data_IF_128231118470
#
_entry.id   IF_128231118470
#
_cell.length_a   1.000
_cell.length_b   1.000
_cell.length_c   1.000
_cell.angle_alpha   90.00
_cell.angle_beta   90.00
_cell.angle_gamma   90.00
#
_symmetry.space_group_name_H-M   'P 1'
#
loop_
_entity.id
_entity.type
_entity.pdbx_description
1 polymer ?
#
# COMPACT_ATOMS: atom_id res chain seq x y z
N UNK A 1 30.20 -7.09 69.00
CA UNK A 1 29.31 -7.88 67.22
C UNK A 1 28.68 -6.71 66.91
N UNK A 2 29.34 -6.14 65.44
CA UNK A 2 28.87 -5.01 64.96
C UNK A 2 27.53 -5.65 63.81
N UNK A 3 26.28 -5.11 64.19
CA UNK A 3 25.23 -5.32 63.48
C UNK A 3 25.56 -4.84 61.66
N UNK A 4 25.29 -5.76 61.30
CA UNK A 4 25.90 -4.87 59.68
C UNK A 4 24.03 -4.53 58.98
N UNK A 5 23.61 -3.44 58.88
CA UNK A 5 22.60 -2.64 58.57
C UNK A 5 23.04 -3.09 56.41
N UNK A 6 22.05 -4.15 56.18
CA UNK A 6 22.06 -4.49 54.53
C UNK A 6 21.10 -3.26 53.92
N UNK A 7 20.93 -2.35 53.69
CA UNK A 7 19.93 -1.75 52.78
C UNK A 7 19.95 -2.15 51.60
N UNK A 8 18.72 -3.25 51.48
CA UNK A 8 17.85 -3.84 50.24
C UNK A 8 17.44 -2.34 49.19
N UNK A 9 18.11 -2.06 48.12
CA UNK A 9 17.38 -1.11 47.18
C UNK A 9 16.99 -1.54 46.41
N UNK A 10 15.72 -2.17 46.44
CA UNK A 10 14.55 -2.74 45.52
C UNK A 10 14.26 -1.32 44.12
N UNK A 11 15.66 -2.25 43.45
CA UNK A 11 14.99 -1.78 42.01
C UNK A 11 13.61 -2.00 41.58
N UNK A 12 12.60 -1.32 41.81
CA UNK A 12 11.46 -1.76 40.91
C UNK A 12 11.57 -1.07 39.66
N UNK A 13 12.26 -1.72 38.69
CA UNK A 13 12.20 -1.22 37.59
C UNK A 13 10.59 -0.99 37.10
N UNK A 14 10.49 0.28 36.96
CA UNK A 14 9.40 0.68 36.23
C UNK A 14 9.50 0.12 34.73
N UNK A 15 8.99 -0.78 34.48
CA UNK A 15 8.78 -0.94 32.85
C UNK A 15 7.77 -0.32 32.27
N UNK A 16 8.22 0.88 32.05
CA UNK A 16 7.34 1.69 31.15
C UNK A 16 7.02 0.97 29.87
N UNK A 17 6.04 -0.08 29.89
CA UNK A 17 5.15 -0.63 28.56
C UNK A 17 5.27 0.41 27.61
N UNK A 18 6.36 0.50 26.44
CA UNK A 18 6.32 1.09 25.23
C UNK A 18 4.97 1.06 24.20
N UNK A 19 4.46 1.97 24.76
CA UNK A 19 2.24 1.84 24.17
C UNK A 19 3.09 1.60 22.47
N UNK A 20 2.83 0.34 21.83
CA UNK A 20 2.77 0.05 20.60
C UNK A 20 2.50 1.69 19.66
N UNK A 21 3.07 1.90 18.81
CA UNK A 21 2.84 2.89 18.06
C UNK A 21 1.72 2.83 16.98
N UNK A 22 0.46 3.25 17.41
CA UNK A 22 -0.37 2.78 16.38
C UNK A 22 -0.24 4.06 15.17
N UNK A 23 -0.11 3.30 14.04
CA UNK A 23 0.16 4.09 12.79
C UNK A 23 -0.94 4.62 12.10
N UNK A 24 -2.12 4.30 12.57
CA UNK A 24 -3.83 4.62 11.93
C UNK A 24 -3.47 5.66 13.02
N UNK A 25 -3.24 6.36 14.12
CA UNK A 25 -3.43 7.12 14.42
C UNK A 25 -2.45 8.59 14.54
N UNK A 26 -1.22 8.14 13.98
CA UNK A 26 -0.05 9.36 14.15
C UNK A 26 0.39 9.43 13.05
N UNK A 27 0.02 8.19 12.17
CA UNK A 27 0.86 8.44 10.65
C UNK A 27 0.12 8.89 9.39
N UNK A 28 -1.03 7.82 9.14
CA UNK A 28 -1.74 8.03 8.34
C UNK A 28 -2.55 9.19 8.15
N UNK A 29 -3.20 10.47 8.88
CA UNK A 29 -3.86 11.39 9.04
C UNK A 29 -2.99 12.14 8.35
N UNK A 30 -1.58 12.40 8.77
CA UNK A 30 -0.26 12.98 8.22
C UNK A 30 -0.12 12.94 7.08
N UNK A 31 -0.05 11.50 6.36
CA UNK A 31 0.25 11.03 4.90
C UNK A 31 -0.92 11.41 4.22
N UNK A 32 -2.45 11.26 4.85
CA UNK A 32 -3.28 11.84 4.19
C UNK A 32 -3.76 13.76 3.51
N UNK A 33 -3.29 14.32 4.61
CA UNK A 33 -3.03 15.79 4.31
C UNK A 33 -1.65 16.06 3.40
N UNK A 34 -0.58 15.39 3.69
CA UNK A 34 0.12 15.69 2.72
C UNK A 34 0.21 14.75 1.15
N UNK A 35 -0.99 14.05 1.02
CA UNK A 35 -0.94 13.71 -0.19
C UNK A 35 -2.26 14.49 -0.67
N UNK A 36 -2.80 15.39 -0.26
CA UNK A 36 -4.17 16.11 -0.03
C UNK A 36 -3.23 17.86 -0.88
N UNK A 37 -2.01 18.07 0.47
CA UNK A 37 -1.79 18.91 -0.44
C UNK A 37 -0.91 19.23 -1.51
N UNK A 38 -0.47 17.66 -2.00
CA UNK A 38 0.24 17.48 -3.70
C UNK A 38 -0.56 17.79 -4.30
N UNK A 39 -1.88 17.24 -4.05
CA UNK A 39 -2.99 17.23 -5.25
C UNK A 39 -3.08 18.71 -5.23
N UNK A 40 -3.34 19.16 -4.61
CA UNK A 40 -3.49 21.19 -4.36
C UNK A 40 -2.00 22.23 -5.25
N UNK A 41 -1.10 21.41 -5.33
CA UNK A 41 0.11 21.62 -5.46
C UNK A 41 0.88 22.41 -4.22
N UNK A 42 0.41 21.89 -3.57
CA UNK A 42 0.76 23.00 -2.32
C UNK A 42 2.38 22.29 -1.76
N UNK A 43 3.05 22.00 -2.41
CA UNK A 43 4.35 21.07 -1.85
C UNK A 43 5.19 21.42 -0.63
N UNK A 44 5.45 22.66 0.03
CA UNK A 44 5.68 23.08 1.06
C UNK A 44 4.85 22.48 2.24
N UNK A 45 3.55 22.63 1.85
CA UNK A 45 2.57 22.27 3.10
C UNK A 45 2.35 20.77 2.88
N UNK A 46 2.88 19.59 1.93
CA UNK A 46 3.03 18.53 1.82
C UNK A 46 3.95 17.89 2.66
N UNK A 47 4.79 18.81 1.67
CA UNK A 47 6.49 18.04 3.14
C UNK A 47 6.66 18.03 4.50
N UNK A 48 6.33 19.76 5.18
CA UNK A 48 5.67 19.59 6.47
C UNK A 48 4.98 18.41 6.80
N UNK A 49 3.82 18.05 6.51
CA UNK A 49 3.15 16.95 6.76
C UNK A 49 3.77 16.14 6.70
N UNK A 50 4.35 15.63 5.53
CA UNK A 50 5.29 14.75 5.81
C UNK A 50 6.45 14.34 6.97
N UNK A 51 6.96 15.43 7.16
CA UNK A 51 7.75 15.28 7.88
C UNK A 51 7.60 14.94 9.34
N UNK A 52 6.20 15.46 9.52
CA UNK A 52 5.24 14.70 11.12
C UNK A 52 4.88 13.89 10.67
N UNK A 53 4.59 13.00 9.67
CA UNK A 53 4.54 11.84 9.78
C UNK A 53 5.47 10.91 10.18
N UNK A 54 7.01 11.32 9.53
CA UNK A 54 7.61 10.97 9.95
C UNK A 54 8.57 10.57 10.70
N UNK A 55 8.57 11.99 12.03
CA UNK A 55 8.95 12.09 13.21
C UNK A 55 7.56 11.40 14.39
N UNK A 56 6.68 10.71 13.84
CA UNK A 56 5.75 10.20 14.94
C UNK A 56 5.89 8.62 14.74
N UNK A 57 6.63 8.12 13.85
CA UNK A 57 6.85 6.82 13.48
C UNK A 57 8.40 6.07 13.19
N UNK A 58 9.01 4.95 13.94
CA UNK A 58 9.93 4.42 13.94
C UNK A 58 10.33 4.20 12.47
N UNK A 59 9.68 4.24 11.32
CA UNK A 59 9.78 4.34 10.14
C UNK A 59 8.53 4.28 9.42
N UNK A 60 9.11 4.96 8.07
CA UNK A 60 7.74 5.48 6.92
C UNK A 60 7.78 4.00 5.95
N UNK A 61 6.75 4.36 4.98
CA UNK A 61 6.83 3.87 3.64
C UNK A 61 7.44 4.15 2.68
N UNK A 62 7.89 3.31 1.92
CA UNK A 62 9.12 4.01 0.88
C UNK A 62 8.29 4.86 -0.13
N UNK A 63 7.35 4.42 -0.33
CA UNK A 63 6.51 5.72 -1.16
C UNK A 63 6.50 6.94 -0.46
N UNK A 64 6.45 7.38 1.14
CA UNK A 64 6.07 8.47 1.20
C UNK A 64 7.38 8.99 1.57
N UNK A 65 8.55 8.51 1.65
CA UNK A 65 9.86 9.37 1.69
C UNK A 65 10.38 9.59 0.33
N UNK A 66 9.90 8.84 -1.00
CA UNK A 66 9.85 9.25 -2.34
C UNK A 66 8.71 10.60 -2.73
N UNK A 67 7.68 10.26 -1.98
CA UNK A 67 6.78 11.61 -2.73
C UNK A 67 7.21 13.00 -1.04
N UNK A 68 8.05 12.68 -0.44
CA UNK A 68 8.61 13.93 0.16
C UNK A 68 10.15 14.48 -0.42
N UNK A 69 10.53 13.37 -0.79
CA UNK A 69 11.64 13.97 -1.77
C UNK A 69 11.41 14.83 -2.66
N UNK A 70 10.55 14.12 -3.68
CA UNK A 70 9.38 15.03 -4.84
C UNK A 70 9.46 16.32 -4.52
N UNK A 71 8.90 16.28 -3.21
CA UNK A 71 8.31 17.96 -2.57
C UNK A 71 9.64 18.68 -2.75
N UNK A 72 10.63 18.32 -1.96
CA UNK A 72 11.40 18.91 -1.46
C UNK A 72 12.51 19.26 -2.56
N UNK A 73 12.24 18.28 -4.00
CA UNK A 73 12.95 18.77 -4.86
C UNK A 73 12.44 20.15 -6.04
N UNK A 74 11.37 20.41 -5.54
CA UNK A 74 10.28 20.97 -6.41
C UNK A 74 10.43 22.51 -5.48
N UNK A 75 10.91 22.56 -4.49
CA UNK A 75 11.04 23.36 -3.16
C UNK A 75 12.40 24.04 -3.59
N UNK A 76 13.59 23.14 -4.40
CA UNK A 76 14.77 23.63 -4.19
C UNK A 76 15.44 22.98 -3.19
N UNK A 77 15.35 22.07 -2.34
CA UNK A 77 15.71 21.97 -1.23
C UNK A 77 16.61 20.49 -1.06
N UNK A 78 17.83 21.13 -2.03
CA UNK A 78 18.83 19.56 -1.77
C UNK A 78 19.24 18.94 -0.75
N UNK A 79 19.11 19.30 0.00
CA UNK A 79 19.59 18.87 1.24
C UNK A 79 18.18 17.83 2.10
N UNK A 80 17.13 17.74 2.12
CA UNK A 80 15.91 17.33 2.15
C UNK A 80 15.73 16.43 1.27
N UNK A 81 15.57 16.54 -0.18
CA UNK A 81 15.82 15.85 -1.46
C UNK A 81 17.12 14.60 -1.15
N UNK A 82 18.26 14.64 -1.13
CA UNK A 82 18.86 13.72 -0.40
C UNK A 82 18.55 12.92 0.42
N UNK A 83 18.69 14.00 2.04
CA UNK A 83 18.12 13.05 3.42
C UNK A 83 16.60 12.08 3.03
N UNK A 84 15.70 12.39 2.18
CA UNK A 84 14.83 11.16 1.85
C UNK A 84 15.06 9.99 0.92
N UNK A 85 15.72 10.71 -0.40
CA UNK A 85 16.27 9.75 -0.71
C UNK A 85 17.27 8.21 -0.38
N UNK A 86 17.91 8.85 0.44
CA UNK A 86 19.05 7.84 1.27
C UNK A 86 17.64 7.24 1.88
N UNK A 87 16.96 7.48 2.69
CA UNK A 87 15.57 6.70 3.29
C UNK A 87 15.01 6.22 1.87
N UNK A 88 14.87 6.45 1.12
CA UNK A 88 14.18 5.38 -0.62
C UNK A 88 15.21 3.92 -0.50
N UNK A 89 16.76 4.60 -0.85
CA UNK A 89 17.60 3.30 -0.57
C UNK A 89 17.66 2.48 0.83
N UNK A 90 17.63 2.81 1.63
CA UNK A 90 17.53 1.99 2.89
C UNK A 90 16.14 1.46 2.84
N UNK A 91 15.20 1.30 1.93
CA UNK A 91 14.15 0.38 1.28
C UNK A 91 14.64 -0.87 0.42
N UNK A 92 15.92 -0.76 -0.09
CA UNK A 92 16.42 -1.44 -1.03
C UNK A 92 15.72 -1.17 -2.42
N UNK A 93 15.65 0.10 -2.93
CA UNK A 93 15.59 0.62 -4.12
C UNK A 93 16.89 0.96 -4.94
N UNK A 94 16.82 0.77 -6.36
CA UNK A 94 17.70 0.98 -6.99
C UNK A 94 18.15 2.38 -7.40
N UNK A 95 19.49 2.81 -7.45
CA UNK A 95 19.60 4.44 -7.80
C UNK A 95 19.10 4.48 -9.50
N UNK A 96 19.43 3.38 -10.28
CA UNK A 96 18.41 3.67 -11.78
C UNK A 96 17.03 3.90 -11.77
N UNK A 97 16.28 3.39 -10.77
CA UNK A 97 14.95 3.65 -10.77
C UNK A 97 14.94 5.52 -10.34
N UNK A 98 15.88 6.15 -9.11
CA UNK A 98 16.21 7.75 -8.90
C UNK A 98 16.28 8.00 -10.05
N UNK A 99 17.04 7.64 -10.89
CA UNK A 99 17.66 8.67 -12.09
C UNK A 99 16.52 8.84 -13.35
N UNK A 100 15.86 7.77 -13.08
CA UNK A 100 14.78 7.41 -14.24
C UNK A 100 13.75 8.34 -13.92
N UNK A 101 13.23 8.79 -12.87
CA UNK A 101 12.05 9.65 -12.14
C UNK A 101 12.62 11.20 -13.12
N UNK A 102 11.40 11.50 -13.60
CA UNK A 102 11.40 12.80 -14.01
C UNK A 102 11.44 14.00 -13.14
N UNK A 103 10.83 13.45 -11.97
CA UNK A 103 10.97 14.65 -11.00
C UNK A 103 12.72 14.85 -10.35
N UNK A 104 13.20 13.82 -10.32
CA UNK A 104 14.64 14.33 -9.93
C UNK A 104 15.94 15.20 -11.11
N UNK A 105 15.62 14.77 -12.21
CA UNK A 105 16.23 15.15 -13.24
C UNK A 105 17.47 16.19 -12.93
N UNK A 106 16.72 17.29 -12.15
CA UNK A 106 17.43 18.78 -12.49
C UNK A 106 18.10 18.60 -11.35
N UNK A 107 17.71 17.69 -10.27
CA UNK A 107 18.72 17.53 -8.98
C UNK A 107 20.31 16.76 -9.48
N UNK A 108 19.79 15.63 -10.24
CA UNK A 108 21.36 15.50 -10.73
C UNK A 108 22.23 16.17 -11.32
N UNK A 109 21.91 17.28 -11.87
CA UNK A 109 22.75 18.39 -12.25
C UNK A 109 23.64 19.57 -10.68
N UNK A 110 23.15 19.05 -9.73
CA UNK A 110 23.72 19.31 -8.67
C UNK A 110 24.92 18.99 -8.18
N UNK A 111 26.38 19.94 -7.53
CA UNK A 111 27.95 19.24 -8.03
C UNK A 111 27.70 18.35 -6.77
N UNK A 112 27.14 17.87 -5.74
CA UNK A 112 26.65 17.25 -4.93
C UNK A 112 26.12 15.86 -5.08
N UNK A 113 25.79 15.71 -6.27
CA UNK A 113 24.78 14.38 -6.76
C UNK A 113 25.98 13.19 -6.97
N UNK A 114 27.30 13.66 -7.01
CA UNK A 114 27.97 12.25 -7.41
C UNK A 114 28.58 11.61 -6.07
N UNK A 115 28.45 12.31 -5.12
CA UNK A 115 28.82 11.91 -3.52
C UNK A 115 28.07 11.28 -2.82
N UNK A 116 26.16 12.04 -3.57
CA UNK A 116 25.31 11.26 -2.86
C UNK A 116 24.67 9.94 -3.66
N UNK A 117 25.64 9.91 -4.92
CA UNK A 117 25.24 8.55 -5.40
C UNK A 117 25.98 7.21 -4.71
N UNK A 118 27.25 7.80 -4.10
CA UNK A 118 28.05 6.76 -3.22
C UNK A 118 27.49 6.63 -2.01
N UNK A 119 27.16 7.22 -1.32
CA UNK A 119 26.36 7.20 -0.11
C UNK A 119 24.78 6.53 -0.56
N UNK A 120 24.00 6.46 -1.24
CA UNK A 120 22.96 5.97 -1.56
C UNK A 120 23.30 4.52 -1.80
N UNK A 121 24.36 4.49 -2.87
CA UNK A 121 24.64 2.93 -2.86
C UNK A 121 24.98 1.79 -1.96
N UNK A 122 25.74 2.84 -0.78
CA UNK A 122 26.26 2.12 0.34
C UNK A 122 25.33 2.17 1.30
N UNK A 123 23.83 3.08 1.33
CA UNK A 123 23.10 2.61 2.39
C UNK A 123 22.31 1.73 1.50
N UNK A 124 22.31 1.40 0.39
CA UNK A 124 21.34 0.28 -0.31
C UNK A 124 22.19 -1.27 0.21
N UNK A 125 23.49 -0.91 -0.07
CA UNK A 125 23.98 -2.63 0.37
C UNK A 125 23.95 -2.43 1.69
N UNK A 126 23.87 -1.81 2.44
CA UNK A 126 23.38 -2.10 4.16
C UNK A 126 21.92 -2.77 4.27
N UNK A 127 21.36 -2.05 3.76
CA UNK A 127 20.08 -3.13 3.61
C UNK A 127 20.07 -4.00 3.30
N UNK A 128 20.24 -4.32 1.88
CA UNK A 128 20.62 -5.58 1.20
C UNK A 128 21.22 -6.75 1.98
N UNK A 129 22.37 -6.38 2.80
CA UNK A 129 22.92 -7.03 3.94
C UNK A 129 22.27 -7.85 5.10
N UNK A 130 21.04 -6.61 5.50
CA UNK A 130 20.10 -6.75 6.49
C UNK A 130 18.83 -7.44 6.37
N UNK A 131 18.13 -7.29 5.30
CA UNK A 131 17.02 -7.96 4.65
C UNK A 131 17.21 -9.56 5.23
N UNK A 132 15.73 -9.90 5.91
CA UNK A 132 15.72 -11.22 5.98
C UNK A 132 15.60 -11.92 4.64
N UNK A 133 16.33 -12.47 4.18
CA UNK A 133 16.58 -13.57 2.66
C UNK A 133 16.13 -14.74 3.28
N UNK A 134 15.99 -15.37 4.16
CA UNK A 134 15.74 -16.41 4.52
C UNK A 134 13.70 -16.22 4.77
N UNK A 135 13.62 -15.47 5.34
CA UNK A 135 11.71 -15.50 4.90
C UNK A 135 11.71 -14.74 3.37
N UNK A 136 12.07 -14.15 2.94
CA UNK A 136 11.87 -13.68 1.68
C UNK A 136 11.46 -15.10 0.78
N UNK A 137 12.82 -16.08 1.02
CA UNK A 137 12.84 -17.55 -0.07
C UNK A 137 11.79 -17.99 0.41
N UNK A 138 11.29 -18.16 1.84
CA UNK A 138 10.05 -18.63 2.02
C UNK A 138 8.89 -18.44 1.40
N UNK A 139 8.95 -16.77 1.64
CA UNK A 139 7.67 -16.37 0.71
C UNK A 139 7.63 -16.63 -0.89
N UNK A 140 8.57 -16.89 -1.64
CA UNK A 140 8.76 -16.96 -2.61
C UNK A 140 8.38 -18.03 -3.24
N UNK A 141 8.93 -19.67 -2.08
CA UNK A 141 8.40 -20.72 -2.80
C UNK A 141 7.12 -21.05 -2.45
N UNK A 142 6.22 -20.36 -1.65
CA UNK A 142 4.92 -20.24 -1.29
C UNK A 142 4.22 -19.83 -2.30
N UNK A 143 4.95 -18.88 -2.87
CA UNK A 143 3.93 -18.35 -3.97
C UNK A 143 4.20 -19.30 -5.73
N UNK A 144 5.88 -19.55 -5.77
CA UNK A 144 6.11 -20.56 -6.79
C UNK A 144 5.03 -22.33 -6.98
N UNK A 145 4.87 -22.73 -5.29
CA UNK A 145 4.17 -23.18 -5.48
C UNK A 145 2.60 -23.08 -5.90
N UNK A 146 2.54 -22.30 -5.18
CA UNK A 146 0.90 -21.62 -5.79
C UNK A 146 0.71 -21.65 -7.08
N UNK A 147 1.31 -21.00 -8.00
CA UNK A 147 1.86 -20.76 -9.84
C UNK A 147 1.57 -22.34 -10.26
N UNK A 148 2.63 -23.13 -9.59
CA UNK A 148 3.10 -24.17 -10.43
C UNK A 148 2.09 -25.21 -11.07
N UNK A 149 1.18 -25.13 -10.42
CA UNK A 149 -0.38 -25.82 -11.10
C UNK A 149 -1.05 -25.35 -11.94
N UNK A 150 -1.24 -23.90 -11.44
CA UNK A 150 -2.10 -22.71 -12.51
C UNK A 150 -1.97 -22.66 -13.86
N UNK A 151 -0.51 -22.09 -13.82
CA UNK A 151 -0.14 -21.90 -14.99
C UNK A 151 0.08 -23.24 -16.30
N UNK A 152 -0.11 -24.68 -15.74
CA UNK A 152 0.64 -25.74 -16.37
C UNK A 152 -1.11 -26.29 -16.77
N UNK A 153 -2.21 -25.82 -16.07
CA UNK A 153 -3.77 -26.51 -16.83
C UNK A 153 -5.05 -26.37 -15.20
N UNK A 154 -5.24 -24.93 -15.06
CA UNK A 154 -6.21 -25.78 -13.62
C UNK A 154 -6.83 -26.26 -13.52
N UNK A 155 -7.55 -26.70 -14.32
CA UNK A 155 -8.84 -27.70 -14.52
C UNK A 155 -8.40 -28.80 -14.03
N UNK A 156 -7.12 -29.41 -15.16
CA UNK A 156 -6.74 -30.58 -14.82
C UNK A 156 -6.09 -30.95 -13.21
N UNK A 157 -5.82 -29.60 -12.55
CA UNK A 157 -5.47 -29.91 -11.47
C UNK A 157 -5.95 -29.94 -10.57
N UNK A 158 -7.13 -29.24 -10.65
CA UNK A 158 -8.21 -28.60 -9.52
C UNK A 158 -8.28 -29.07 -8.04
N UNK A 159 -8.11 -30.42 -7.93
CA UNK A 159 -8.24 -31.24 -6.61
C UNK A 159 -6.41 -30.52 -5.93
N UNK A 160 -5.90 -30.79 -6.73
CA UNK A 160 -4.36 -30.44 -6.37
C UNK A 160 -3.98 -29.29 -5.87
N UNK A 161 -4.89 -27.94 -6.59
CA UNK A 161 -4.73 -26.68 -6.35
C UNK A 161 -5.78 -26.30 -5.02
N UNK A 162 -6.68 -26.87 -4.85
CA UNK A 162 -7.23 -26.98 -3.64
C UNK A 162 -5.97 -27.23 -2.11
N UNK A 163 -5.47 -28.35 -2.62
CA UNK A 163 -4.55 -28.73 -1.58
C UNK A 163 -3.42 -28.13 -1.38
N UNK A 164 -3.19 -27.44 -2.12
CA UNK A 164 -1.63 -26.24 -2.15
C UNK A 164 -2.45 -24.84 -1.56
N UNK A 165 -3.84 -24.79 -1.99
CA UNK A 165 -4.16 -23.42 -1.41
C UNK A 165 -4.24 -23.67 0.22
N UNK A 166 -4.43 -24.76 1.09
CA UNK A 166 -4.89 -24.87 2.23
C UNK A 166 -3.58 -25.15 2.92
N UNK A 167 -2.49 -25.85 2.47
CA UNK A 167 -0.91 -25.67 2.62
C UNK A 167 -0.38 -24.59 3.08
N UNK A 168 -0.45 -23.48 1.76
CA UNK A 168 -0.19 -22.42 1.92
C UNK A 168 -0.76 -21.19 2.54
N UNK A 169 -1.94 -21.80 3.05
CA UNK A 169 -2.59 -20.71 4.15
C UNK A 169 -1.74 -21.24 5.37
N UNK A 170 -1.79 -22.54 5.52
CA UNK A 170 -1.27 -22.70 7.21
C UNK A 170 0.28 -22.09 7.42
N UNK A 171 0.73 -22.30 6.15
CA UNK A 171 2.12 -22.08 6.25
C UNK A 171 2.53 -20.10 6.37
N UNK A 172 1.93 -19.86 5.65
CA UNK A 172 1.35 -17.83 5.72
C UNK A 172 0.96 -17.50 7.21
N UNK A 173 -0.17 -18.42 7.47
CA UNK A 173 -1.03 -18.40 9.13
C UNK A 173 0.80 -18.46 10.34
N UNK A 174 1.46 -19.71 9.62
CA UNK A 174 2.93 -19.52 10.76
C UNK A 174 3.92 -19.07 10.71
N UNK A 175 3.76 -18.35 9.41
CA UNK A 175 5.30 -17.11 9.17
C UNK A 175 4.66 -15.58 9.78
N UNK A 176 3.29 -15.90 10.05
CA UNK A 176 2.66 -14.42 10.48
C UNK A 176 2.82 -14.20 11.60
N UNK A 177 2.45 -15.50 12.44
CA UNK A 177 2.84 -15.77 14.13
C UNK A 177 4.00 -15.48 14.13
N UNK A 178 4.80 -15.87 13.80
CA UNK A 178 6.41 -16.38 13.86
C UNK A 178 7.17 -14.91 13.63
N UNK A 179 6.66 -14.22 12.61
CA UNK A 179 7.86 -12.55 12.30
C UNK A 179 6.84 -11.57 12.05
N UNK A 180 5.82 -12.13 12.41
CA UNK A 180 4.78 -10.92 12.08
C UNK A 180 4.45 -10.42 10.81
N UNK A 181 3.41 -9.92 10.19
CA UNK A 181 3.16 -9.82 8.78
C UNK A 181 4.46 -8.91 8.05
N UNK A 182 4.72 -9.78 6.85
CA UNK A 182 6.05 -9.33 6.48
C UNK A 182 5.84 -7.92 5.79
N UNK A 183 6.85 -7.12 5.83
CA UNK A 183 6.82 -5.75 5.17
C UNK A 183 8.01 -4.81 4.49
N UNK A 184 8.01 -4.03 4.26
CA UNK A 184 9.59 -3.33 3.44
C UNK A 184 10.40 -3.28 4.34
N UNK A 185 10.39 -3.14 5.58
CA UNK A 185 11.80 -3.15 6.27
C UNK A 185 12.66 -5.04 6.65
N UNK A 186 11.53 -5.57 5.85
CA UNK A 186 12.13 -7.11 6.21
C UNK A 186 12.17 -7.71 5.36
N UNK A 187 11.44 -7.39 3.85
CA UNK A 187 11.74 -8.66 2.50
C UNK A 187 12.12 -7.22 1.58
N UNK A 188 12.62 -6.33 1.82
CA UNK A 188 12.55 -4.43 1.14
C UNK A 188 10.91 -4.18 0.26
N UNK A 189 11.66 -3.46 -0.42
CA UNK A 189 10.02 -3.33 -1.61
C UNK A 189 9.96 -4.58 -2.62
N UNK A 190 8.80 -4.84 -2.87
CA UNK A 190 8.53 -5.82 -3.68
C UNK A 190 9.49 -5.51 -5.17
N UNK A 191 9.15 -6.78 -6.77
CA UNK A 191 9.88 -6.42 -7.82
C UNK A 191 9.58 -5.06 -8.40
N UNK A 192 10.38 -4.67 -8.98
CA UNK A 192 10.32 -3.20 -9.65
C UNK A 192 10.40 -2.13 -8.67
N UNK A 193 10.79 -2.46 -7.06
CA UNK A 193 11.03 -1.10 -6.62
C UNK A 193 9.63 -0.59 -5.88
N UNK A 194 8.65 -0.70 -6.69
CA UNK A 194 7.14 -0.44 -6.26
C UNK A 194 6.14 -0.91 -5.10
N UNK A 195 6.63 -0.48 -4.25
CA UNK A 195 6.47 -1.43 -2.35
C UNK A 195 4.40 -1.44 -2.80
N UNK A 196 3.88 -0.87 -3.18
CA UNK A 196 2.53 -0.52 -3.82
C UNK A 196 1.81 -1.69 -4.54
N UNK A 197 2.54 -2.51 -5.38
CA UNK A 197 2.57 -3.49 -6.15
C UNK A 197 2.43 -4.54 -5.54
N UNK A 198 1.51 -5.05 -4.85
CA UNK A 198 1.53 -6.51 -4.12
C UNK A 198 2.51 -7.39 -4.28
N UNK A 199 2.93 -7.34 -2.68
CA UNK A 199 4.20 -8.80 -2.59
C UNK A 199 3.35 -10.04 -3.31
N UNK A 200 4.47 -10.41 -3.90
CA UNK A 200 3.49 -11.58 -4.64
C UNK A 200 2.59 -12.76 -3.77
N UNK A 201 3.55 -12.79 -2.67
CA UNK A 201 2.93 -13.90 -1.46
C UNK A 201 1.43 -13.04 -1.24
N UNK A 202 0.84 -11.89 -1.47
CA UNK A 202 -0.43 -11.27 -1.49
C UNK A 202 -1.82 -11.94 -2.71
N UNK A 203 -0.97 -12.69 -3.34
CA UNK A 203 -2.01 -13.57 -4.44
C UNK A 203 -2.47 -14.54 -3.51
N UNK A 204 -1.93 -15.39 -2.78
CA UNK A 204 -1.82 -16.68 -1.93
C UNK A 204 -2.86 -15.75 -0.58
N UNK A 205 -2.87 -14.96 -0.14
CA UNK A 205 -3.86 -14.84 0.88
C UNK A 205 -5.20 -14.09 -0.08
N UNK A 206 -5.03 -13.47 -1.42
CA UNK A 206 -6.68 -13.15 -2.24
C UNK A 206 -6.98 -15.08 -2.34
N UNK A 207 -6.37 -15.97 -2.73
CA UNK A 207 -6.93 -16.92 -2.45
C UNK A 207 -7.93 -17.59 -1.60
N UNK A 208 -7.71 -17.01 -0.61
CA UNK A 208 -8.70 -17.68 1.09
C UNK A 208 -10.18 -16.73 0.67
N UNK A 209 -10.97 -17.11 -0.45
CA UNK A 209 -11.96 -16.29 -0.66
C UNK A 209 -13.17 -17.71 0.52
N UNK A 210 -14.35 -16.69 1.07
CA UNK A 210 -15.16 -17.14 1.72
C UNK A 210 -15.63 -18.53 1.66
N UNK A 211 -15.65 -18.98 -0.01
CA UNK A 211 -15.98 -20.54 0.08
C UNK A 211 -15.14 -21.72 -0.01
N UNK A 212 -13.76 -20.83 0.45
CA UNK A 212 -12.37 -21.79 0.84
C UNK A 212 -10.99 -21.11 1.53
N UNK A 213 -11.51 -20.57 2.41
CA UNK A 213 -10.52 -19.92 3.31
C UNK A 213 -10.34 -21.40 4.19
N UNK A 214 -9.18 -21.20 4.71
CA UNK A 214 -9.00 -22.05 5.79
C UNK A 214 -8.53 -21.27 7.27
N UNK A 215 -7.89 -20.26 6.41
CA UNK A 215 -7.43 -19.24 7.11
C UNK A 215 -7.91 -17.85 6.95
N UNK A 216 -9.03 -17.15 8.15
CA UNK A 216 -8.99 -15.82 7.43
C UNK A 216 -7.85 -14.57 8.34
N UNK A 217 -7.25 -14.04 7.03
CA UNK A 217 -6.02 -13.04 7.16
C UNK A 217 -6.46 -11.76 7.46
N UNK A 218 -8.01 -11.46 8.13
CA UNK A 218 -8.39 -10.16 8.07
C UNK A 218 -7.52 -9.47 9.49
N UNK A 219 -7.50 -10.00 10.69
CA UNK A 219 -6.72 -9.48 11.85
C UNK A 219 -5.50 -9.65 11.79
N UNK A 220 -4.76 -10.27 10.46
CA UNK A 220 -3.17 -9.73 10.23
C UNK A 220 -3.47 -8.70 9.23
N UNK A 221 -3.85 -8.87 8.43
CA UNK A 221 -4.10 -7.45 7.70
C UNK A 221 -4.09 -6.29 8.56
N UNK A 222 -5.43 -5.90 9.25
CA UNK A 222 -5.70 -5.04 10.28
C UNK A 222 -4.68 -4.67 11.18
N UNK A 223 -3.78 -5.35 11.96
CA UNK A 223 -2.88 -5.40 12.85
C UNK A 223 -1.51 -5.07 11.84
N UNK A 224 -1.32 -5.47 10.59
CA UNK A 224 -0.06 -4.73 9.13
C UNK A 224 -0.29 -3.78 9.37
N UNK A 225 -1.47 -2.93 9.15
CA UNK A 225 -1.82 -1.41 9.06
C UNK A 225 -1.78 -0.90 10.58
N UNK A 226 -1.99 -1.46 11.55
CA UNK A 226 -1.36 -0.25 12.56
C UNK A 226 0.02 -0.47 13.36
N UNK A 227 0.32 -1.49 12.65
CA UNK A 227 2.12 -1.64 13.10
C UNK A 227 3.06 -1.06 11.95
N UNK A 228 2.44 -0.07 10.96
CA UNK A 228 3.45 0.49 9.90
C UNK A 228 3.93 -0.60 8.93
N UNK A 229 3.24 -2.23 8.81
CA UNK A 229 3.58 -2.89 7.73
C UNK A 229 3.01 -2.79 6.44
N UNK A 230 1.65 -2.38 6.44
CA UNK A 230 0.80 -2.80 5.45
C UNK A 230 0.24 -1.24 5.18
N UNK A 231 0.20 -0.82 4.01
CA UNK A 231 -1.09 0.48 3.57
C UNK A 231 -2.60 0.30 3.92
N UNK A 232 -3.15 1.02 4.51
CA UNK A 232 -5.01 0.36 4.59
C UNK A 232 -5.35 0.06 3.59
N UNK A 233 -5.00 1.14 1.92
CA UNK A 233 -5.43 0.81 0.83
C UNK A 233 -5.49 -1.13 0.39
N UNK A 234 -4.06 -1.00 0.73
CA UNK A 234 -3.66 -2.65 0.39
C UNK A 234 -4.42 -3.83 1.08
N UNK A 235 -4.32 -3.58 2.80
CA UNK A 235 -4.74 -4.21 3.36
C UNK A 235 -6.69 -4.38 3.21
N UNK A 236 -7.34 -3.02 2.79
CA UNK A 236 -9.03 -3.26 2.32
C UNK A 236 -8.68 -3.91 1.13
N UNK A 237 -7.85 -3.70 -0.07
CA UNK A 237 -8.29 -4.29 -0.90
C UNK A 237 -8.34 -5.88 -1.12
N UNK A 238 -7.28 -6.24 -0.40
CA UNK A 238 -7.04 -7.55 -0.05
C UNK A 238 -8.44 -8.55 0.69
N UNK A 239 -9.09 -7.72 1.57
CA UNK A 239 -10.19 -7.87 2.91
C UNK A 239 -11.24 -7.72 1.71
N UNK A 240 -11.43 -6.98 1.14
CA UNK A 240 -12.77 -6.84 -0.12
C UNK A 240 -12.79 -8.34 -0.72
N UNK A 241 -11.68 -8.99 -1.21
CA UNK A 241 -11.86 -10.28 -1.89
C UNK A 241 -12.18 -11.38 -0.96
N UNK A 242 -11.29 -11.91 -0.21
CA UNK A 242 -11.55 -12.90 1.13
C UNK A 242 -12.50 -13.09 2.12
N UNK A 243 -13.05 -12.08 2.26
CA UNK A 243 -14.54 -11.43 2.96
C UNK A 243 -15.92 -11.47 1.94
N UNK A 244 -15.04 -11.37 0.64
CA UNK A 244 -16.45 -11.52 -0.41
C UNK A 244 -16.99 -10.34 -0.17
N UNK A 245 -16.86 -9.14 0.11
CA UNK A 245 -17.55 -8.09 0.63
C UNK A 245 -16.48 -6.70 0.54
N UNK A 246 -17.07 -5.74 -0.34
CA UNK A 246 -15.91 -4.46 0.18
C UNK A 246 -16.70 -3.33 0.75
N UNK A 247 -16.74 -3.30 2.22
CA UNK A 247 -17.53 -2.55 3.10
C UNK A 247 -16.26 -1.32 3.50
N UNK A 248 -15.36 -0.76 2.77
CA UNK A 248 -14.32 -0.07 3.07
C UNK A 248 -14.58 0.96 1.28
N UNK A 249 -15.30 0.54 0.70
CA UNK A 249 -15.09 0.48 -0.61
C UNK A 249 -14.00 0.95 -1.56
N UNK A 250 -13.04 0.02 -1.36
CA UNK A 250 -11.72 0.23 -1.29
C UNK A 250 -11.44 0.17 -3.43
N UNK A 251 -12.70 0.04 -3.88
CA UNK A 251 -12.99 -0.17 -5.53
C UNK A 251 -14.04 0.76 -5.83
N UNK A 252 -14.30 1.75 -4.78
CA UNK A 252 -15.27 2.95 -4.92
C UNK A 252 -15.32 3.58 -6.57
N UNK A 253 -14.23 3.55 -6.87
CA UNK A 253 -13.97 4.06 -8.52
C UNK A 253 -13.55 2.86 -9.64
N UNK A 254 -14.75 2.84 -10.68
CA UNK A 254 -14.14 1.99 -11.27
C UNK A 254 -14.39 2.42 -13.14
N UNK A 255 -14.18 1.57 -13.90
CA UNK A 255 -14.47 1.65 -15.37
C UNK A 255 -14.58 0.64 -16.12
N UNK A 256 -16.26 0.73 -16.38
CA UNK A 256 -16.35 -0.45 -17.72
C UNK A 256 -15.71 0.24 -18.92
N UNK A 257 -15.07 -0.73 -19.48
CA UNK A 257 -14.82 -0.92 -20.79
C UNK A 257 -15.60 -1.62 -21.40
N UNK A 258 -15.30 -0.96 -23.24
CA UNK A 258 -16.41 -1.25 -24.03
C UNK A 258 -15.97 -1.09 -25.48
N UNK A 259 -15.59 -1.67 -26.23
CA UNK A 259 -15.07 -1.71 -27.75
C UNK A 259 -16.19 -0.77 -28.76
N UNK A 260 -17.18 0.10 -27.65
CA UNK A 260 -18.23 0.59 -28.56
C UNK A 260 -19.45 -0.03 -29.49
N UNK A 261 -19.08 -1.21 -29.58
CA UNK A 261 -20.19 -1.65 -30.32
C UNK A 261 -21.46 -1.27 -30.53
N UNK A 262 -22.44 -0.97 -31.77
CA UNK A 262 -23.50 -0.91 -32.32
C UNK A 262 -24.59 -1.06 -31.03
N UNK A 263 -24.65 -2.32 -30.38
CA UNK A 263 -25.92 -2.36 -29.22
C UNK A 263 -25.66 -1.72 -27.84
N UNK A 264 -24.43 -0.76 -27.39
CA UNK A 264 -24.13 -0.29 -26.75
C UNK A 264 -24.36 1.04 -26.88
N UNK A 265 -24.74 1.71 -28.26
CA UNK A 265 -24.91 2.82 -28.65
C UNK A 265 -26.15 3.02 -28.29
N UNK A 266 -26.76 4.32 -27.98
CA UNK A 266 -28.11 5.09 -28.12
C UNK A 266 -28.69 4.88 -26.02
N UNK A 267 -27.21 3.76 -25.91
CA UNK A 267 -28.05 3.40 -24.40
C UNK A 267 -27.93 4.56 -23.27
N UNK A 268 -29.25 4.87 -22.27
CA UNK A 268 -28.55 6.11 -21.19
C UNK A 268 -27.54 5.83 -20.58
N UNK A 269 -27.01 4.99 -20.15
CA UNK A 269 -25.58 4.72 -19.55
C UNK A 269 -23.98 4.92 -20.59
N UNK A 270 -24.87 5.25 -21.66
CA UNK A 270 -23.59 5.13 -22.99
C UNK A 270 -22.58 6.22 -22.43
N UNK A 271 -23.04 7.64 -22.21
CA UNK A 271 -21.98 8.80 -21.83
C UNK A 271 -21.12 8.36 -20.33
N UNK A 272 -21.53 7.30 -20.06
CA UNK A 272 -20.71 6.74 -18.77
C UNK A 272 -19.83 5.27 -19.30
N UNK A 273 -19.71 5.23 -20.42
CA UNK A 273 -19.05 3.97 -21.09
C UNK A 273 -17.12 4.53 -21.27
N UNK A 274 -16.69 3.67 -21.13
CA UNK A 274 -14.88 3.82 -21.14
C UNK A 274 -15.07 5.18 -20.34
N UNK A 275 -15.13 5.55 -19.08
CA UNK A 275 -14.90 6.64 -17.75
C UNK A 275 -14.64 6.65 -17.15
N UNK A 276 -14.19 6.73 -15.69
CA UNK A 276 -14.21 6.90 -14.71
C UNK A 276 -15.88 7.07 -13.89
N UNK A 277 -15.71 6.35 -12.93
CA UNK A 277 -17.44 6.44 -12.82
C UNK A 277 -17.00 5.98 -11.03
N UNK A 278 -18.45 6.03 -10.22
CA UNK A 278 -18.20 5.56 -9.07
C UNK A 278 -19.69 5.92 -8.63
N UNK A 279 -20.19 5.01 -8.08
CA UNK A 279 -21.32 4.87 -7.28
C UNK A 279 -21.99 5.99 -5.89
N UNK A 280 -22.96 6.56 -6.51
CA UNK A 280 -23.42 7.13 -5.29
C UNK A 280 -24.01 6.72 -4.51
N UNK A 281 -23.55 7.51 -3.13
CA UNK A 281 -23.90 6.45 -2.13
C UNK A 281 -25.12 7.85 -1.35
N UNK A 282 -25.78 7.22 -0.08
CA UNK A 282 -26.86 7.91 0.75
C UNK A 282 -26.24 9.09 1.63
N UNK A 283 -26.39 9.98 2.08
CA UNK A 283 -25.00 11.13 2.96
C UNK A 283 -25.01 10.28 4.42
N UNK A 284 -26.31 9.59 4.79
CA UNK A 284 -25.98 8.89 5.92
C UNK A 284 -25.41 7.91 5.96
N UNK A 285 -24.99 7.19 4.52
CA UNK A 285 -24.44 5.70 4.43
C UNK A 285 -22.73 6.32 4.34
N UNK A 286 -22.99 6.99 3.16
CA UNK A 286 -21.23 7.89 2.68
C UNK A 286 -20.68 8.31 4.44
N UNK A 287 -21.56 8.79 5.26
CA UNK A 287 -20.91 9.20 6.48
C UNK A 287 -20.48 8.30 7.19
N UNK A 288 -21.30 7.14 7.43
CA UNK A 288 -20.62 5.78 7.89
C UNK A 288 -19.88 5.24 7.77
N UNK A 289 -19.59 5.09 6.46
CA UNK A 289 -18.44 4.40 5.28
C UNK A 289 -17.38 5.00 5.66
N UNK A 290 -17.21 6.38 5.87
CA UNK A 290 -16.06 7.56 6.08
C UNK A 290 -15.61 7.19 7.19
N UNK A 291 -16.65 7.23 8.42
CA UNK A 291 -16.56 7.03 9.62
C UNK A 291 -15.31 5.94 9.76
N UNK A 292 -15.89 4.21 9.30
CA UNK A 292 -15.07 3.56 9.36
C UNK A 292 -13.99 3.37 8.36
N UNK A 293 -13.82 3.94 7.52
CA UNK A 293 -12.42 4.30 6.73
C UNK A 293 -11.25 4.96 7.27
N UNK A 294 -11.75 6.06 8.22
CA UNK A 294 -11.31 7.17 9.11
C UNK A 294 -10.29 6.32 10.25
N UNK A 295 -11.21 5.41 10.94
CA UNK A 295 -10.85 4.52 11.93
C UNK A 295 -9.52 3.55 11.86
N UNK A 296 -9.70 3.25 10.62
CA UNK A 296 -8.43 2.36 9.85
C UNK A 296 -7.64 2.95 9.12
N UNK A 297 -7.51 4.43 9.36
CA UNK A 297 -6.23 4.96 8.69
C UNK A 297 -6.77 5.23 7.01
N UNK A 298 -7.43 5.26 6.43
CA UNK A 298 -7.99 5.42 5.54
C UNK A 298 -8.98 6.72 4.95
N UNK A 299 -8.81 7.69 4.03
CA UNK A 299 -8.77 9.16 3.83
C UNK A 299 -10.92 9.03 3.57
N UNK A 300 -11.26 9.82 3.41
CA UNK A 300 -12.77 9.72 2.86
C UNK A 300 -13.03 9.55 1.63
N UNK A 301 -13.85 8.84 0.89
CA UNK A 301 -14.26 8.77 -0.28
C UNK A 301 -14.67 9.87 -1.36
N UNK A 302 -14.63 11.94 -0.67
CA UNK A 302 -14.64 12.71 -1.15
C UNK A 302 -13.46 13.06 -1.84
N UNK A 303 -12.29 12.77 -0.43
CA UNK A 303 -10.45 12.61 -0.61
C UNK A 303 -10.17 11.49 -1.55
N UNK A 304 -10.30 10.29 -1.64
CA UNK A 304 -10.39 9.45 -2.13
C UNK A 304 -9.96 9.18 -3.57
N UNK A 305 -11.36 10.22 -4.16
CA UNK A 305 -11.75 10.42 -5.40
C UNK A 305 -11.00 11.49 -5.94
N UNK A 306 -10.67 12.14 -5.50
CA UNK A 306 -9.70 13.40 -6.19
C UNK A 306 -7.94 13.05 -6.11
N UNK A 307 -7.84 12.20 -4.82
CA UNK A 307 -6.65 11.60 -4.89
C UNK A 307 -6.21 10.71 -6.33
N UNK A 308 -7.46 10.17 -6.78
CA UNK A 308 -7.38 9.45 -7.84
C UNK A 308 -7.28 9.97 -9.48
N UNK A 309 -7.93 11.27 -9.09
CA UNK A 309 -8.03 11.73 -10.60
C UNK A 309 -6.62 12.50 -10.59
N UNK A 310 -6.05 12.82 -9.51
CA UNK A 310 -4.71 13.11 -9.67
C UNK A 310 -3.52 11.91 -10.17
N UNK A 311 -3.68 10.81 -9.75
CA UNK A 311 -2.68 9.90 -9.76
C UNK A 311 -3.15 9.33 -11.26
N UNK A 312 -3.90 9.58 -11.69
CA UNK A 312 -4.64 8.71 -12.81
C UNK A 312 -4.01 9.82 -14.52
N UNK A 313 -3.58 11.64 -13.75
CA UNK A 313 -3.13 12.45 -14.56
C UNK A 313 -1.47 13.02 -14.55
N UNK A 314 -0.93 12.53 -13.01
CA UNK A 314 0.09 13.08 -12.89
C UNK A 314 0.61 11.36 -12.18
N UNK A 315 1.84 11.17 -12.55
CA UNK A 315 2.91 10.15 -12.48
C UNK A 315 4.17 10.31 -11.60
N UNK A 316 4.18 11.82 -11.49
CA UNK A 316 5.43 12.44 -10.41
C UNK A 316 5.63 12.12 -9.34
N UNK A 317 4.98 11.67 -8.63
CA UNK A 317 4.52 11.48 -7.18
C UNK A 317 3.66 9.66 -6.95
N UNK A 318 4.56 9.22 -6.13
CA UNK A 318 3.82 7.44 -6.61
C UNK A 318 2.07 7.24 -5.60
N UNK A 319 1.77 7.52 -5.96
CA UNK A 319 0.15 7.65 -5.61
C UNK A 319 -0.34 6.07 -5.99
N UNK A 320 -1.01 5.18 -5.22
CA UNK A 320 -0.62 3.66 -5.55
C UNK A 320 -2.46 3.43 -5.78
N UNK A 321 -3.05 4.82 -6.37
CA UNK A 321 -4.27 4.40 -6.62
C UNK A 321 -4.68 4.03 -7.59
N UNK A 322 -3.70 4.01 -8.91
CA UNK A 322 -4.34 3.25 -10.03
C UNK A 322 -4.47 1.63 -10.00
N UNK A 323 -3.91 1.49 -8.97
CA UNK A 323 -3.82 -0.22 -9.07
C UNK A 323 -5.03 -0.31 -8.60
N UNK A 324 -5.71 -0.04 -7.81
CA UNK A 324 -6.69 0.06 -6.30
C UNK A 324 -8.51 -0.04 -7.33
N UNK A 325 -8.56 0.99 -8.20
CA UNK A 325 -9.30 1.12 -8.87
C UNK A 325 -10.05 -0.18 -9.95
N UNK A 326 -11.41 -0.08 -9.92
CA UNK A 326 -11.59 -1.23 -11.09
C UNK A 326 -11.77 -1.09 -12.30
N UNK A 327 -11.18 -1.93 -13.05
CA UNK A 327 -11.53 -1.72 -15.06
C UNK A 327 -12.14 -3.04 -15.46
N UNK A 328 -12.96 -3.04 -15.88
CA UNK A 328 -13.89 -4.60 -16.59
C UNK A 328 -14.18 -4.31 -18.13
N UNK A 329 -13.96 -4.88 -18.62
CA UNK A 329 -14.12 -5.15 -20.09
C UNK A 329 -15.59 -5.78 -20.15
N UNK A 330 -16.41 -5.02 -20.92
CA UNK A 330 -18.07 -5.55 -20.57
C UNK A 330 -19.05 -5.15 -22.22
N UNK A 331 -19.20 -6.49 -22.56
CA UNK A 331 -19.68 -5.98 -24.07
C UNK A 331 -21.11 -6.92 -24.35
N UNK A 332 -21.85 -7.15 -23.04
CA UNK A 332 -23.26 -6.93 -22.78
C UNK A 332 -23.34 -5.79 -22.38
N UNK A 333 -24.67 -5.41 -23.54
CA UNK A 333 -25.71 -4.01 -22.35
C UNK A 333 -26.01 -3.89 -21.34
N UNK A 334 -26.62 -5.52 -21.09
CA UNK A 334 -27.91 -5.51 -19.49
C UNK A 334 -26.57 -5.23 -18.38
N UNK A 335 -25.57 -5.83 -18.22
CA UNK A 335 -24.39 -6.02 -17.12
C UNK A 335 -23.56 -4.55 -17.32
N UNK A 336 -23.37 -4.18 -18.20
CA UNK A 336 -23.00 -2.84 -18.27
C UNK A 336 -24.24 -1.54 -17.70
N UNK A 337 -25.53 -2.00 -17.98
CA UNK A 337 -26.33 -1.01 -17.27
C UNK A 337 -26.31 -1.42 -15.99
N UNK A 338 -26.48 -2.77 -15.30
CA UNK A 338 -26.43 -3.18 -13.94
C UNK A 338 -25.32 -2.27 -13.35
N UNK A 339 -23.98 -2.76 -14.12
CA UNK A 339 -23.07 -1.87 -13.55
C UNK A 339 -23.11 -0.21 -13.33
N UNK A 340 -23.06 0.31 -14.37
CA UNK A 340 -23.33 1.50 -14.21
C UNK A 340 -24.66 2.49 -13.46
N UNK A 341 -25.25 1.40 -13.10
CA UNK A 341 -26.73 2.18 -12.99
C UNK A 341 -26.23 2.86 -10.98
N UNK A 342 -27.28 4.24 -10.84
CA UNK A 342 -26.86 5.09 -9.89
C UNK A 342 -25.45 5.58 -9.84
N UNK A 343 -24.60 5.53 -10.62
CA UNK A 343 -22.95 5.99 -10.60
C UNK A 343 -22.53 7.26 -11.23
N UNK A 344 -22.08 7.80 -11.05
CA UNK A 344 -21.52 9.09 -11.65
C UNK A 344 -20.27 9.55 -12.15
N UNK A 345 -19.82 10.08 -13.33
CA UNK A 345 -18.61 10.38 -13.90
C UNK A 345 -17.73 11.09 -13.15
N UNK A 346 -16.56 10.29 -12.41
CA UNK A 346 -15.47 11.16 -12.29
C UNK A 346 -14.85 11.94 -12.81
N UNK A 347 -15.15 13.67 -13.00
CA UNK A 347 -14.92 14.48 -13.67
C UNK A 347 -12.98 14.66 -12.99
#
# INVERSE_FOLDING_TARGET
MRLFFVLVVGFASLLASAQEINYVKVYYPHINKAELAVVDGKYKDAFENYEKAFAAVPRAFMKDYFNAAVCATYLGDATNTYKYLLEVAGKGISLDFIKDETAFMGIQQDPSWRNFEKEYLAKKREFDQKINKGLKDKLTKIVERDQWFRVRGAEAFADTIVKVDRQNATELDYIFDRYGFPGEDQIGCGDGGMPIIQYPFYTVIRRQTPENQTVNFSNYLMTAVRNGRMTPHSATHIMATINGNDVFFARHVFKIMTDESLSMQGKPFAAKLNKWVFRQIDGADEQRINEMRLQNGMETLAEYRKKIIFALNDNRFLFPYRSYVGIWSVNNPDIASDYLEGTVVLE
#
